data_IF_345644829290
#
_entry.id   IF_345644829290
#
_cell.length_a   1.000
_cell.length_b   1.000
_cell.length_c   1.000
_cell.angle_alpha   90.00
_cell.angle_beta   90.00
_cell.angle_gamma   90.00
#
_symmetry.space_group_name_H-M   'P 1'
#
loop_
_entity.id
_entity.type
_entity.pdbx_description
1 polymer ?
#
# COMPACT_ATOMS: atom_id res chain seq x y z
N UNK A 1 17.15 -21.64 -56.31
CA UNK A 1 15.65 -20.14 -55.72
C UNK A 1 14.49 -21.17 -55.00
N UNK A 2 14.25 -21.11 -53.59
CA UNK A 2 14.78 -19.93 -52.93
C UNK A 2 14.90 -20.60 -51.38
N UNK A 3 16.14 -19.74 -50.13
CA UNK A 3 15.88 -19.64 -49.00
C UNK A 3 15.04 -19.62 -48.36
N UNK A 4 14.30 -20.20 -46.93
CA UNK A 4 16.02 -20.06 -46.00
C UNK A 4 15.12 -19.32 -44.97
N UNK A 5 14.94 -19.32 -43.71
CA UNK A 5 15.58 -18.71 -42.34
C UNK A 5 14.30 -18.86 -41.06
N UNK A 6 15.19 -19.69 -40.09
CA UNK A 6 14.38 -19.39 -38.59
C UNK A 6 14.46 -18.64 -38.11
N UNK A 7 13.27 -18.85 -37.07
CA UNK A 7 12.92 -17.10 -36.44
C UNK A 7 13.97 -17.37 -35.35
N UNK A 8 14.12 -16.10 -35.34
CA UNK A 8 15.33 -15.38 -34.26
C UNK A 8 14.41 -14.48 -33.13
N UNK A 9 14.65 -15.19 -31.48
CA UNK A 9 14.63 -14.70 -30.53
C UNK A 9 15.16 -13.40 -30.27
N UNK A 10 14.57 -12.25 -29.62
CA UNK A 10 14.79 -10.85 -29.86
C UNK A 10 15.13 -11.21 -28.39
N UNK A 11 16.58 -10.92 -28.34
CA UNK A 11 17.34 -10.81 -27.01
C UNK A 11 17.72 -9.03 -27.16
N UNK A 12 17.00 -8.14 -26.79
CA UNK A 12 17.01 -7.48 -26.08
C UNK A 12 18.30 -7.06 -24.75
N UNK A 13 19.98 -7.32 -25.50
CA UNK A 13 21.09 -6.33 -25.06
C UNK A 13 20.77 -4.82 -24.75
N UNK A 14 21.29 -4.11 -22.93
CA UNK A 14 21.24 -2.88 -23.07
C UNK A 14 22.76 -2.95 -23.18
N UNK A 15 23.15 -1.94 -24.37
CA UNK A 15 24.64 -1.46 -24.72
C UNK A 15 24.89 -0.52 -23.33
N UNK A 16 26.25 -1.09 -22.18
CA UNK A 16 26.62 -0.32 -21.88
C UNK A 16 27.75 0.75 -22.23
N UNK A 17 27.59 1.79 -22.79
CA UNK A 17 28.32 2.70 -22.97
C UNK A 17 29.29 3.32 -21.92
N UNK A 18 30.16 3.41 -21.78
CA UNK A 18 31.24 4.04 -21.12
C UNK A 18 31.27 5.45 -21.54
N UNK A 19 31.57 6.28 -20.64
CA UNK A 19 32.23 7.81 -20.57
C UNK A 19 31.56 8.73 -21.56
N UNK A 20 30.47 9.85 -21.13
CA UNK A 20 30.90 11.23 -21.13
C UNK A 20 30.24 11.62 -22.65
N UNK A 21 29.08 11.55 -22.48
CA UNK A 21 28.65 12.92 -22.96
C UNK A 21 26.90 13.02 -22.73
N UNK A 22 26.52 13.33 -21.74
CA UNK A 22 24.70 13.71 -21.58
C UNK A 22 24.17 14.73 -22.76
N UNK A 23 23.81 14.16 -23.53
CA UNK A 23 22.46 14.50 -24.16
C UNK A 23 21.23 15.06 -23.21
N UNK A 24 21.22 16.75 -23.06
CA UNK A 24 20.11 17.24 -22.26
C UNK A 24 18.91 16.48 -22.43
N UNK A 25 18.28 15.83 -21.89
CA UNK A 25 16.79 15.73 -21.32
C UNK A 25 16.48 17.32 -20.57
N UNK A 26 15.32 17.22 -20.57
CA UNK A 26 14.51 18.56 -19.41
C UNK A 26 14.76 18.35 -18.40
N UNK A 27 15.68 18.86 -17.70
CA UNK A 27 16.21 19.15 -16.07
C UNK A 27 14.75 18.97 -15.72
N UNK A 28 13.92 18.09 -14.68
CA UNK A 28 13.10 18.07 -13.78
C UNK A 28 13.49 18.87 -12.77
N UNK A 29 13.44 20.62 -12.98
CA UNK A 29 13.70 21.01 -11.80
C UNK A 29 13.23 20.79 -10.35
N UNK A 30 12.19 20.27 -10.48
CA UNK A 30 11.56 20.01 -9.48
C UNK A 30 11.45 18.29 -8.80
N UNK A 31 12.21 17.66 -9.55
CA UNK A 31 13.15 16.33 -8.95
C UNK A 31 14.24 16.62 -8.12
N UNK A 32 15.22 17.22 -8.53
CA UNK A 32 16.37 17.66 -7.64
C UNK A 32 15.74 18.18 -6.73
N UNK A 33 15.02 19.23 -6.31
CA UNK A 33 14.86 20.20 -5.16
C UNK A 33 14.07 18.92 -4.31
N UNK A 34 13.07 18.00 -4.79
CA UNK A 34 12.10 16.98 -3.90
C UNK A 34 13.50 16.01 -3.31
N UNK A 35 14.53 15.36 -4.17
CA UNK A 35 15.56 14.54 -3.52
C UNK A 35 16.39 15.43 -2.39
N UNK A 36 16.58 16.83 -2.99
CA UNK A 36 17.23 17.14 -1.78
C UNK A 36 16.38 17.73 -0.69
N UNK A 37 15.31 18.22 -0.58
CA UNK A 37 14.10 18.10 0.51
C UNK A 37 13.97 17.00 1.24
N UNK A 38 13.91 15.67 0.67
CA UNK A 38 13.77 14.31 1.16
C UNK A 38 15.70 14.04 1.86
N UNK A 39 16.54 14.71 1.28
CA UNK A 39 17.93 14.51 2.03
C UNK A 39 17.68 15.34 3.28
N UNK A 40 17.54 16.62 3.01
CA UNK A 40 17.31 17.36 4.16
C UNK A 40 15.95 17.13 5.26
N UNK A 41 14.90 16.53 4.93
CA UNK A 41 14.27 16.37 5.73
C UNK A 41 14.16 15.18 6.62
N UNK A 42 15.29 14.44 7.20
CA UNK A 42 15.56 13.07 7.78
C UNK A 42 14.55 13.18 8.85
N UNK A 43 13.73 12.14 8.86
CA UNK A 43 12.53 11.97 10.01
C UNK A 43 13.56 11.89 11.63
N UNK A 44 13.62 12.57 12.58
CA UNK A 44 13.50 12.67 13.87
C UNK A 44 13.53 10.93 14.40
N UNK A 45 14.94 10.22 14.70
CA UNK A 45 14.36 8.67 14.59
C UNK A 45 14.36 8.22 16.31
N UNK A 46 13.78 9.36 17.06
CA UNK A 46 14.05 9.19 18.35
C UNK A 46 12.22 8.57 18.95
N UNK A 47 11.12 8.58 17.91
CA UNK A 47 9.73 8.41 18.07
C UNK A 47 9.61 6.88 17.14
N UNK A 48 10.38 5.87 17.10
CA UNK A 48 9.20 4.77 17.01
C UNK A 48 9.06 3.17 17.77
N UNK A 49 8.16 3.40 18.10
CA UNK A 49 7.40 2.34 19.28
C UNK A 49 6.97 1.72 17.99
N UNK A 50 7.84 0.21 18.06
CA UNK A 50 7.13 -0.88 17.28
C UNK A 50 6.02 -2.02 18.08
N UNK A 51 5.24 -1.43 17.91
CA UNK A 51 4.28 -2.40 18.28
C UNK A 51 3.75 -3.94 17.69
N UNK A 52 4.44 -5.04 18.05
CA UNK A 52 4.28 -5.68 17.85
C UNK A 52 2.54 -6.54 17.51
N UNK A 53 2.37 -7.00 16.06
CA UNK A 53 1.02 -7.53 16.07
C UNK A 53 1.17 -8.86 16.68
N UNK A 54 -0.12 -9.05 16.94
CA UNK A 54 -0.78 -10.58 17.98
C UNK A 54 -2.19 -11.04 17.35
N UNK A 55 -2.45 -11.77 16.51
CA UNK A 55 -3.53 -12.53 15.88
C UNK A 55 -3.85 -13.23 17.55
N UNK A 56 -5.86 -13.91 17.33
CA UNK A 56 -6.58 -14.76 17.56
C UNK A 56 -7.27 -14.48 18.83
N UNK A 57 -8.74 -14.06 18.48
CA UNK A 57 -9.73 -15.15 19.72
C UNK A 57 -10.67 -14.33 20.22
N UNK A 58 -11.92 -14.84 18.62
CA UNK A 58 -13.78 -14.96 19.25
C UNK A 58 -13.90 -15.13 20.63
N UNK A 59 -15.13 -14.16 21.13
CA UNK A 59 -15.72 -14.24 22.31
C UNK A 59 -16.43 -13.27 22.46
N UNK A 60 -17.80 -13.95 22.64
CA UNK A 60 -19.02 -13.22 23.29
C UNK A 60 -19.20 -11.96 23.81
N UNK A 61 -20.29 -11.14 23.17
CA UNK A 61 -20.87 -9.96 23.82
C UNK A 61 -21.08 -9.37 25.71
N UNK A 62 -21.07 -8.52 25.74
CA UNK A 62 -22.31 -8.06 26.85
C UNK A 62 -22.01 -6.42 26.69
N UNK A 63 -23.05 -6.22 27.14
CA UNK A 63 -23.82 -4.66 27.25
C UNK A 63 -23.14 -4.00 28.91
N UNK A 64 -22.34 -3.12 29.45
CA UNK A 64 -22.24 -2.99 30.68
C UNK A 64 -22.93 -1.74 31.20
N UNK A 65 -24.56 -1.83 31.83
CA UNK A 65 -25.18 -1.18 32.54
C UNK A 65 -24.68 -0.45 33.96
N UNK A 66 -24.53 0.98 33.40
CA UNK A 66 -23.91 1.34 34.94
C UNK A 66 -25.19 2.03 35.81
N UNK A 67 -25.41 1.41 37.22
CA UNK A 67 -26.84 1.89 37.76
C UNK A 67 -26.11 3.17 38.70
N UNK A 68 -26.66 4.23 38.19
CA UNK A 68 -27.03 5.66 39.26
C UNK A 68 -28.43 6.21 39.55
N UNK A 69 -27.98 6.36 40.99
CA UNK A 69 -29.38 6.75 42.00
C UNK A 69 -30.13 7.69 41.29
N UNK A 70 -31.54 7.87 41.63
CA UNK A 70 -33.12 8.40 41.26
C UNK A 70 -32.75 10.23 42.22
N UNK A 71 -32.69 11.06 42.12
CA UNK A 71 -34.23 11.45 42.67
C UNK A 71 -35.75 12.01 41.98
N UNK A 72 -37.12 11.27 42.38
CA UNK A 72 -38.46 11.35 41.71
C UNK A 72 -38.38 12.99 41.38
N UNK A 73 -38.82 13.50 40.40
CA UNK A 73 -39.86 14.13 40.51
C UNK A 73 -41.21 13.69 39.02
N UNK A 74 -42.44 13.43 39.63
CA UNK A 74 -43.29 13.38 39.09
C UNK A 74 -43.66 14.91 37.95
N UNK A 75 -44.11 14.59 36.97
CA UNK A 75 -44.34 15.33 36.21
C UNK A 75 -44.93 14.54 34.34
N UNK A 76 -46.21 14.03 34.62
CA UNK A 76 -46.28 13.74 33.54
C UNK A 76 -46.48 14.80 32.16
N UNK A 77 -45.48 14.62 30.95
CA UNK A 77 -46.02 16.00 29.62
C UNK A 77 -47.22 15.02 29.23
N UNK A 78 -48.92 15.44 29.52
CA UNK A 78 -49.40 15.22 28.36
C UNK A 78 -49.75 16.12 27.10
N UNK A 79 -48.67 15.65 25.77
CA UNK A 79 -48.16 16.20 24.83
C UNK A 79 -47.47 15.08 23.59
N UNK A 80 -47.55 15.82 22.60
CA UNK A 80 -47.28 15.01 20.85
C UNK A 80 -46.31 13.74 21.05
N UNK A 81 -45.73 13.19 21.58
CA UNK A 81 -44.70 12.39 21.74
C UNK A 81 -44.79 11.14 21.49
N UNK A 82 -46.12 10.42 22.19
CA UNK A 82 -46.23 9.27 21.90
C UNK A 82 -46.56 8.71 20.14
N UNK A 83 -47.04 9.76 19.26
CA UNK A 83 -47.05 9.47 17.97
C UNK A 83 -46.19 9.55 17.38
N UNK A 84 -45.16 10.35 17.67
CA UNK A 84 -43.58 10.79 17.20
C UNK A 84 -43.43 9.90 17.50
N UNK A 85 -42.87 8.77 18.44
CA UNK A 85 -42.26 7.77 18.64
C UNK A 85 -42.67 6.46 18.56
N UNK A 86 -44.07 6.25 18.18
CA UNK A 86 -44.37 5.13 17.55
C UNK A 86 -44.78 5.14 16.06
N UNK A 87 -44.28 6.40 15.35
CA UNK A 87 -44.02 6.27 13.77
C UNK A 87 -42.70 6.36 13.57
N UNK A 88 -41.77 6.51 14.29
CA UNK A 88 -40.43 6.28 14.50
C UNK A 88 -40.23 4.77 14.81
N UNK A 89 -40.77 4.37 15.28
CA UNK A 89 -40.70 2.56 15.79
C UNK A 89 -41.34 1.72 14.35
N UNK A 90 -42.60 2.48 13.64
CA UNK A 90 -43.06 1.41 12.22
C UNK A 90 -42.12 2.20 11.28
N UNK A 91 -41.11 3.57 11.30
CA UNK A 91 -40.40 3.20 10.02
C UNK A 91 -39.33 2.24 10.46
N UNK A 92 -38.46 2.29 11.54
CA UNK A 92 -37.48 1.03 12.02
C UNK A 92 -37.82 -0.48 11.63
N UNK A 93 -39.29 -0.47 11.86
CA UNK A 93 -39.77 -2.24 11.77
C UNK A 93 -39.58 -1.71 10.42
N UNK A 94 -40.57 -1.06 9.19
CA UNK A 94 -40.29 -1.22 8.34
C UNK A 94 -38.56 -1.29 7.46
N UNK A 95 -37.59 -0.50 7.88
CA UNK A 95 -36.58 -0.87 7.40
C UNK A 95 -35.73 -1.91 7.53
N UNK A 96 -36.26 -2.54 8.81
CA UNK A 96 -35.76 -4.07 9.08
C UNK A 96 -36.43 -5.09 8.10
N UNK A 97 -37.54 -4.77 7.35
CA UNK A 97 -38.74 -5.54 6.72
C UNK A 97 -38.05 -5.87 5.39
N UNK A 98 -37.89 -4.91 4.87
CA UNK A 98 -37.29 -4.39 3.67
C UNK A 98 -35.84 -4.92 3.61
N UNK A 99 -34.85 -4.68 4.69
CA UNK A 99 -33.85 -5.37 4.72
C UNK A 99 -34.00 -6.81 4.66
N UNK A 100 -34.51 -7.34 5.24
CA UNK A 100 -34.86 -8.60 5.53
C UNK A 100 -35.10 -9.59 3.81
N UNK A 101 -35.61 -8.47 3.23
CA UNK A 101 -36.48 -8.80 2.00
C UNK A 101 -35.22 -9.09 1.11
N UNK A 102 -34.43 -7.83 1.27
CA UNK A 102 -33.73 -7.66 0.22
C UNK A 102 -32.77 -8.69 0.17
N UNK A 103 -32.15 -8.90 1.97
CA UNK A 103 -30.74 -10.02 1.58
C UNK A 103 -31.55 -11.96 1.49
N UNK A 104 -32.81 -12.01 1.57
CA UNK A 104 -33.47 -12.75 0.79
C UNK A 104 -33.23 -13.38 -0.52
N UNK A 105 -33.43 -11.90 -1.02
CA UNK A 105 -33.75 -12.14 -2.60
C UNK A 105 -32.30 -11.96 -3.45
N UNK A 106 -31.46 -11.41 -2.22
CA UNK A 106 -30.11 -11.54 -2.76
C UNK A 106 -29.33 -12.97 -2.59
N UNK A 107 -29.47 -12.81 -1.41
CA UNK A 107 -28.90 -14.60 -1.33
C UNK A 107 -29.35 -16.07 -2.03
N UNK A 108 -31.07 -15.70 -2.47
CA UNK A 108 -31.70 -16.86 -3.49
C UNK A 108 -30.88 -16.24 -4.93
N UNK A 109 -30.68 -15.36 -5.16
CA UNK A 109 -29.88 -14.75 -6.16
C UNK A 109 -28.41 -15.16 -6.45
N UNK A 110 -27.60 -15.15 -5.52
CA UNK A 110 -26.36 -15.56 -5.36
C UNK A 110 -26.19 -16.98 -5.71
N UNK A 111 -26.66 -18.00 -4.59
CA UNK A 111 -26.90 -19.23 -4.96
C UNK A 111 -27.57 -19.99 -6.07
N UNK A 112 -28.56 -19.45 -6.79
CA UNK A 112 -28.76 -19.66 -7.85
C UNK A 112 -27.75 -19.39 -9.02
N UNK A 113 -27.09 -18.59 -9.06
CA UNK A 113 -25.70 -17.86 -9.89
C UNK A 113 -24.92 -18.89 -9.65
N UNK A 114 -23.92 -19.62 -8.27
CA UNK A 114 -23.35 -20.51 -8.23
C UNK A 114 -23.74 -21.86 -8.79
N UNK A 115 -25.26 -22.52 -8.43
CA UNK A 115 -25.85 -23.61 -9.07
C UNK A 115 -25.65 -23.63 -10.71
N UNK A 116 -25.69 -22.65 -11.48
CA UNK A 116 -25.97 -22.57 -12.63
C UNK A 116 -27.35 -22.34 -13.22
N UNK A 117 -28.13 -21.91 -12.06
CA UNK A 117 -29.64 -21.62 -12.62
C UNK A 117 -30.31 -20.04 -12.75
N UNK A 118 -29.55 -19.34 -12.30
CA UNK A 118 -29.63 -17.98 -12.09
C UNK A 118 -28.98 -16.98 -13.92
N UNK A 119 -29.66 -16.22 -14.08
CA UNK A 119 -29.44 -15.10 -14.92
C UNK A 119 -28.44 -14.34 -14.38
N UNK A 120 -27.09 -14.03 -14.46
CA UNK A 120 -26.44 -13.06 -14.10
C UNK A 120 -26.10 -11.80 -15.08
N UNK A 121 -25.94 -10.95 -14.62
CA UNK A 121 -25.86 -9.71 -15.35
C UNK A 121 -24.35 -9.48 -15.71
N UNK A 122 -23.21 -9.34 -16.55
CA UNK A 122 -22.01 -9.57 -17.17
C UNK A 122 -21.37 -7.76 -17.52
N UNK A 123 -20.62 -7.79 -17.40
CA UNK A 123 -19.75 -6.63 -17.84
C UNK A 123 -18.63 -7.09 -18.62
N UNK A 124 -18.20 -7.82 -19.40
CA UNK A 124 -16.90 -8.75 -19.71
C UNK A 124 -15.85 -7.74 -19.13
N UNK A 125 -15.65 -6.23 -19.88
CA UNK A 125 -14.61 -5.14 -19.66
C UNK A 125 -14.38 -4.72 -18.70
N UNK A 126 -15.23 -4.16 -17.90
CA UNK A 126 -15.25 -4.06 -16.39
C UNK A 126 -14.81 -4.83 -15.24
N UNK A 127 -15.16 -6.33 -15.32
CA UNK A 127 -14.39 -6.91 -14.77
C UNK A 127 -13.22 -7.53 -14.76
N UNK A 128 -12.70 -7.37 -16.05
CA UNK A 128 -11.67 -7.63 -16.05
C UNK A 128 -10.73 -6.47 -16.08
N UNK A 129 -10.59 -5.52 -15.97
CA UNK A 129 -10.27 -4.07 -15.35
C UNK A 129 -9.98 -4.08 -13.89
N UNK A 130 -11.45 -4.33 -13.69
CA UNK A 130 -11.40 -4.82 -12.01
C UNK A 130 -10.46 -6.12 -10.97
N UNK A 131 -10.33 -6.88 -12.73
CA UNK A 131 -9.49 -8.36 -11.51
C UNK A 131 -7.91 -7.57 -11.88
N UNK A 132 -7.90 -6.94 -12.91
CA UNK A 132 -6.46 -6.29 -13.34
C UNK A 132 -5.99 -5.13 -11.93
N UNK A 133 -7.06 -4.53 -11.24
CA UNK A 133 -6.54 -3.73 -10.24
C UNK A 133 -6.53 -4.23 -9.16
N UNK A 134 -7.42 -5.91 -8.62
CA UNK A 134 -6.97 -6.17 -7.74
C UNK A 134 -5.75 -7.18 -7.56
N UNK A 135 -5.34 -7.66 -8.87
CA UNK A 135 -3.76 -8.65 -9.11
C UNK A 135 -2.67 -7.39 -8.83
N UNK A 136 -2.96 -6.04 -9.44
CA UNK A 136 -2.00 -5.17 -9.57
C UNK A 136 -1.89 -4.40 -7.84
N UNK A 137 -3.04 -4.35 -7.40
CA UNK A 137 -2.56 -4.06 -5.44
C UNK A 137 -2.11 -5.06 -4.37
N UNK A 138 -2.57 -6.37 -4.88
CA UNK A 138 -1.96 -7.59 -4.41
C UNK A 138 -0.05 -7.34 -4.79
N UNK A 139 0.27 -7.57 -5.54
CA UNK A 139 2.14 -6.98 -6.31
C UNK A 139 2.18 -5.83 -5.47
N UNK A 140 1.82 -4.68 -5.80
CA UNK A 140 1.95 -4.09 -4.57
C UNK A 140 1.98 -3.78 -3.38
N UNK A 141 0.99 -4.48 -2.46
CA UNK A 141 1.16 -5.18 -0.95
C UNK A 141 2.48 -5.77 -0.58
N UNK A 142 2.77 -7.09 -1.73
CA UNK A 142 4.13 -7.42 -1.69
C UNK A 142 5.40 -7.09 -1.81
N UNK A 143 5.16 -6.13 -2.72
CA UNK A 143 6.41 -4.58 -2.95
C UNK A 143 6.71 -3.81 -1.65
N UNK A 144 5.46 -4.00 -1.18
CA UNK A 144 5.52 -2.30 0.10
C UNK A 144 6.10 -3.24 1.73
N UNK A 145 5.74 -5.00 1.30
CA UNK A 145 6.23 -5.39 2.00
C UNK A 145 7.24 -5.66 2.22
N UNK A 146 8.44 -5.82 0.84
CA UNK A 146 9.60 -6.25 0.77
C UNK A 146 10.45 -4.65 0.97
N UNK A 147 9.65 -3.82 0.87
CA UNK A 147 9.86 -2.30 1.12
C UNK A 147 10.26 -2.05 2.49
N UNK A 148 9.63 -2.36 3.41
CA UNK A 148 9.65 -2.50 5.07
C UNK A 148 10.40 -3.66 5.75
N UNK A 149 10.77 -4.29 4.68
CA UNK A 149 11.58 -5.55 5.83
C UNK A 149 13.12 -4.99 5.31
N UNK A 150 13.56 -4.11 3.89
CA UNK A 150 14.33 -3.73 3.04
C UNK A 150 14.81 -2.39 4.23
N UNK A 151 14.07 -1.80 4.86
CA UNK A 151 14.44 -0.36 5.92
C UNK A 151 14.57 -1.37 6.74
N UNK A 152 13.52 -2.24 7.99
CA UNK A 152 13.95 -2.96 9.13
C UNK A 152 15.42 -3.32 8.65
N UNK A 153 15.89 -3.85 7.81
CA UNK A 153 17.37 -4.76 7.71
C UNK A 153 18.17 -3.51 7.46
N UNK A 154 18.30 -2.27 6.90
CA UNK A 154 18.81 -1.43 6.70
C UNK A 154 19.07 -0.50 8.09
N UNK A 155 17.85 -0.25 8.29
CA UNK A 155 18.18 0.24 10.05
C UNK A 155 19.21 -0.43 11.38
N UNK A 156 19.01 -2.05 11.07
CA UNK A 156 19.58 -2.77 11.99
C UNK A 156 21.44 -2.99 11.43
N UNK A 157 21.43 -2.81 10.01
CA UNK A 157 23.06 -2.72 9.46
C UNK A 157 23.31 -1.48 9.76
N UNK A 158 23.05 0.04 10.23
CA UNK A 158 23.16 1.42 10.71
C UNK A 158 23.64 1.18 12.00
N UNK A 159 22.66 0.56 12.84
CA UNK A 159 23.46 0.64 14.43
C UNK A 159 24.12 -0.14 14.32
N UNK A 160 24.39 -1.41 13.51
CA UNK A 160 25.58 -2.55 13.88
C UNK A 160 27.16 -1.81 13.49
N UNK A 161 26.81 -0.72 12.30
CA UNK A 161 28.29 -0.22 11.47
C UNK A 161 28.57 1.03 12.22
N UNK A 162 27.76 1.54 13.54
CA UNK A 162 27.48 2.68 14.29
C UNK A 162 28.71 2.38 15.38
N UNK A 163 28.07 1.05 16.16
CA UNK A 163 28.79 0.08 16.92
C UNK A 163 29.91 -0.06 16.60
N UNK A 164 30.58 -0.42 15.43
CA UNK A 164 31.65 -1.16 15.18
C UNK A 164 32.75 -0.07 14.27
N UNK A 165 31.86 0.80 14.01
CA UNK A 165 33.02 2.42 14.05
C UNK A 165 33.37 3.24 15.23
N UNK A 166 32.60 3.00 16.24
CA UNK A 166 32.98 3.49 18.16
C UNK A 166 34.05 2.57 18.61
N UNK A 167 33.73 1.09 18.48
CA UNK A 167 34.46 0.45 18.33
C UNK A 167 36.20 0.32 18.06
N UNK A 168 36.38 0.79 16.72
CA UNK A 168 37.45 1.10 15.78
C UNK A 168 38.09 1.97 16.50
N UNK A 169 37.44 2.65 16.91
CA UNK A 169 37.87 4.66 17.49
C UNK A 169 38.47 3.87 18.50
N UNK A 170 37.41 3.32 19.74
CA UNK A 170 38.45 3.21 20.92
C UNK A 170 39.24 2.49 21.15
N UNK A 171 39.71 1.50 20.05
CA UNK A 171 40.96 0.54 20.14
C UNK A 171 42.19 1.52 19.17
N UNK A 172 41.67 2.06 18.46
CA UNK A 172 42.74 3.11 17.75
C UNK A 172 43.32 4.20 18.50
N UNK A 173 43.31 4.43 19.65
CA UNK A 173 42.94 5.37 20.80
C UNK A 173 44.14 4.72 21.12
N UNK A 174 43.56 3.28 21.69
CA UNK A 174 44.73 2.45 22.90
C UNK A 174 45.25 1.36 22.54
N UNK A 175 45.63 1.55 21.29
CA UNK A 175 46.36 0.38 20.40
C UNK A 175 47.69 1.00 19.41
N UNK A 176 48.73 1.84 20.20
CA UNK A 176 49.70 2.85 19.13
C UNK A 176 50.01 1.70 17.99
N UNK A 177 50.48 0.86 18.21
CA UNK A 177 51.12 0.06 17.16
C UNK A 177 50.01 -0.33 16.43
N UNK A 178 48.39 -0.37 15.86
CA UNK A 178 47.78 -0.57 15.40
C UNK A 178 46.72 0.50 15.00
N UNK A 179 47.27 1.93 15.29
CA UNK A 179 46.04 2.95 15.64
C UNK A 179 45.93 3.58 13.98
N UNK A 180 46.68 3.25 12.72
CA UNK A 180 46.38 3.99 11.70
C UNK A 180 45.18 3.05 11.47
N UNK A 181 45.70 1.04 11.27
CA UNK A 181 44.63 0.19 10.59
C UNK A 181 43.24 0.40 11.30
N UNK A 182 42.62 1.02 12.54
CA UNK A 182 41.83 0.78 13.40
C UNK A 182 40.76 2.20 13.33
N UNK A 183 41.55 2.90 13.16
CA UNK A 183 41.59 4.81 12.67
C UNK A 183 40.58 4.54 11.27
N UNK A 184 41.54 3.96 9.84
CA UNK A 184 40.88 4.06 9.01
C UNK A 184 39.50 2.66 8.86
N UNK A 185 39.13 2.06 9.34
CA UNK A 185 38.54 1.36 9.06
C UNK A 185 37.49 1.87 10.45
N UNK A 186 37.68 2.56 11.16
CA UNK A 186 36.63 3.34 12.36
C UNK A 186 35.66 4.44 11.27
N UNK A 187 36.78 5.31 10.84
CA UNK A 187 36.35 6.43 9.88
C UNK A 187 35.48 5.61 8.65
N UNK A 188 35.50 4.40 7.96
CA UNK A 188 35.04 4.32 6.47
C UNK A 188 33.67 4.08 7.34
N UNK A 189 33.46 3.13 8.88
CA UNK A 189 32.12 3.05 8.99
C UNK A 189 31.24 3.80 9.55
N UNK A 190 31.89 5.32 9.62
CA UNK A 190 31.36 6.35 10.70
C UNK A 190 30.57 7.00 8.77
N UNK A 191 31.35 6.71 7.87
CA UNK A 191 31.35 7.72 6.74
C UNK A 191 30.07 6.77 6.18
N UNK A 192 29.95 5.51 6.40
CA UNK A 192 29.00 4.24 5.31
C UNK A 192 27.54 4.84 6.35
N UNK A 193 27.47 4.75 7.33
CA UNK A 193 26.33 5.24 8.96
C UNK A 193 25.81 6.26 8.03
N UNK A 194 26.87 7.35 8.05
CA UNK A 194 26.18 8.95 7.80
C UNK A 194 25.35 8.85 6.09
N UNK A 195 26.23 8.11 5.22
CA UNK A 195 25.33 8.18 4.07
C UNK A 195 24.08 6.69 3.92
N UNK A 196 24.66 5.85 4.47
CA UNK A 196 23.45 4.67 5.43
C UNK A 196 22.00 5.39 5.63
N UNK A 197 21.83 6.91 6.37
CA UNK A 197 20.80 7.42 7.41
C UNK A 197 19.91 8.43 6.14
N UNK A 198 20.86 8.55 5.06
CA UNK A 198 20.12 9.58 3.73
C UNK A 198 19.35 8.27 3.16
N UNK A 199 19.71 7.35 2.53
CA UNK A 199 19.33 6.25 1.83
C UNK A 199 18.30 5.38 2.59
N UNK A 200 18.29 5.18 4.06
CA UNK A 200 17.12 4.90 5.08
C UNK A 200 16.24 5.52 4.76
N UNK A 201 16.22 6.95 5.00
CA UNK A 201 15.38 8.07 4.64
C UNK A 201 15.09 8.36 3.30
N UNK A 202 15.41 7.86 2.36
CA UNK A 202 14.58 7.54 1.23
C UNK A 202 13.34 6.55 1.17
N UNK A 203 14.54 5.33 1.34
CA UNK A 203 13.26 4.11 1.46
C UNK A 203 12.21 4.17 2.11
N UNK A 204 12.26 4.99 3.22
CA UNK A 204 11.10 4.75 4.09
C UNK A 204 10.28 5.52 3.86
N UNK A 205 10.31 6.88 2.98
CA UNK A 205 9.59 7.59 2.03
C UNK A 205 9.04 6.96 0.92
N UNK A 206 9.41 6.58 0.19
CA UNK A 206 9.54 4.88 -0.81
C UNK A 206 8.20 4.34 0.03
N UNK A 207 8.40 3.83 1.08
CA UNK A 207 7.69 3.04 1.59
C UNK A 207 5.80 3.87 2.14
N UNK A 208 6.33 4.90 2.67
CA UNK A 208 5.15 5.72 2.83
C UNK A 208 4.65 5.82 1.58
N UNK A 209 4.80 6.54 0.89
CA UNK A 209 3.97 6.89 -0.69
C UNK A 209 3.24 5.50 -1.60
N UNK A 210 4.21 4.43 -1.38
CA UNK A 210 3.66 3.09 -1.65
C UNK A 210 2.41 2.78 -0.83
N UNK A 211 2.34 2.77 0.73
CA UNK A 211 1.49 2.35 1.33
C UNK A 211 0.21 3.09 1.19
N UNK A 212 0.31 4.81 1.32
CA UNK A 212 -0.76 5.61 0.60
C UNK A 212 -1.57 4.95 -0.69
N UNK A 213 -0.64 4.94 -2.03
CA UNK A 213 -1.60 4.70 -2.86
C UNK A 213 -1.97 3.26 -2.50
N UNK A 214 -1.81 2.35 -1.95
CA UNK A 214 -2.06 1.08 -1.74
C UNK A 214 -3.20 1.19 -0.66
N UNK A 215 -3.21 1.63 0.25
CA UNK A 215 -4.23 1.40 1.40
C UNK A 215 -5.57 2.13 1.76
N UNK A 216 -4.90 3.73 0.15
CA UNK A 216 -5.66 4.86 0.93
C UNK A 216 -6.67 4.62 -0.92
N UNK A 217 -5.95 4.94 -2.00
CA UNK A 217 -5.96 5.45 -2.95
C UNK A 217 -6.95 4.41 -4.08
N UNK A 218 -6.03 3.11 -3.79
CA UNK A 218 -6.74 1.92 -4.50
C UNK A 218 -7.81 0.75 -3.93
N UNK A 219 -7.51 1.66 -2.30
CA UNK A 219 -9.11 1.19 -1.64
C UNK A 219 -10.43 1.50 -1.56
N UNK A 220 -9.80 3.26 -1.89
CA UNK A 220 -11.49 3.67 -2.39
C UNK A 220 -12.02 3.23 -3.49
N UNK A 221 -11.15 3.15 -4.69
CA UNK A 221 -11.73 2.40 -5.69
C UNK A 221 -12.45 1.18 -5.71
N UNK A 222 -11.90 0.16 -4.84
CA UNK A 222 -12.09 -0.84 -4.60
C UNK A 222 -13.59 -1.01 -3.80
N UNK A 223 -13.74 -0.02 -2.73
CA UNK A 223 -14.83 -0.04 -2.11
C UNK A 223 -15.97 0.84 -2.96
N UNK A 224 -15.58 1.57 -4.46
CA UNK A 224 -16.89 1.65 -5.15
C UNK A 224 -17.03 -0.20 -5.64
N UNK A 225 -16.22 -0.48 -6.14
CA UNK A 225 -16.06 -1.73 -6.86
C UNK A 225 -17.41 -2.87 -5.86
N UNK A 226 -16.84 -2.71 -4.68
CA UNK A 226 -17.85 -3.12 -3.83
C UNK A 226 -19.17 -3.09 -3.87
N UNK A 227 -19.38 -1.59 -3.74
CA UNK A 227 -20.58 -1.13 -4.08
C UNK A 227 -21.58 -1.56 -5.47
N UNK A 228 -20.32 -1.45 -6.42
CA UNK A 228 -21.22 -2.15 -7.88
C UNK A 228 -21.37 -2.84 -7.83
N UNK A 229 -20.73 -4.36 -7.27
CA UNK A 229 -20.44 -5.78 -7.45
C UNK A 229 -22.08 -5.91 -6.63
N UNK A 230 -22.41 -5.43 -5.59
CA UNK A 230 -23.56 -5.49 -4.47
C UNK A 230 -24.67 -5.09 -5.55
N UNK A 231 -24.82 -4.26 -5.81
CA UNK A 231 -25.60 -3.37 -6.86
C UNK A 231 -26.03 -3.98 -7.86
N UNK A 232 -25.24 -4.59 -8.31
CA UNK A 232 -25.53 -5.37 -9.77
C UNK A 232 -26.41 -7.06 -9.16
N UNK A 233 -26.06 -7.41 -7.93
CA UNK A 233 -26.87 -8.62 -7.33
C UNK A 233 -27.80 -8.26 -7.30
N UNK A 234 -28.15 -6.96 -6.30
CA UNK A 234 -29.42 -6.81 -6.29
C UNK A 234 -30.34 -6.21 -7.59
N UNK A 235 -29.67 -5.63 -8.18
CA UNK A 235 -30.43 -5.78 -9.73
C UNK A 235 -30.52 -7.18 -10.27
N UNK A 236 -30.00 -7.97 -10.21
CA UNK A 236 -30.32 -9.27 -10.97
C UNK A 236 -31.30 -10.00 -10.04
N UNK A 237 -31.44 -9.72 -8.83
CA UNK A 237 -32.30 -10.45 -7.98
C UNK A 237 -33.84 -9.77 -7.91
N UNK A 238 -33.74 -8.22 -7.89
CA UNK A 238 -35.71 -7.51 -8.74
C UNK A 238 -36.01 -8.12 -9.89
N UNK A 239 -34.80 -8.30 -10.81
CA UNK A 239 -35.17 -8.50 -12.18
C UNK A 239 -35.75 -9.92 -12.45
N UNK A 240 -34.94 -10.95 -11.68
CA UNK A 240 -35.98 -12.15 -11.48
C UNK A 240 -37.08 -12.17 -10.34
N UNK A 241 -37.52 -11.27 -9.73
CA UNK A 241 -38.48 -11.22 -9.01
C UNK A 241 -39.73 -10.98 -10.23
N UNK A 242 -39.41 -9.80 -10.65
CA UNK A 242 -40.10 -8.76 -11.49
C UNK A 242 -40.65 -9.94 -12.61
N UNK A 243 -39.68 -10.94 -13.31
CA UNK A 243 -39.90 -11.70 -13.93
C UNK A 243 -41.10 -12.84 -13.98
N UNK A 244 -40.70 -13.33 -12.27
CA UNK A 244 -41.49 -14.08 -11.63
C UNK A 244 -43.13 -14.35 -11.41
N UNK A 245 -42.94 -12.50 -11.02
CA UNK A 245 -44.22 -11.95 -10.82
C UNK A 245 -45.13 -12.01 -11.90
N UNK A 246 -44.62 -11.44 -13.24
CA UNK A 246 -45.12 -11.82 -14.52
C UNK A 246 -45.28 -12.68 -15.19
N UNK A 247 -45.03 -14.12 -14.65
CA UNK A 247 -45.70 -15.11 -14.77
C UNK A 247 -47.16 -15.60 -14.14
N UNK A 248 -47.76 -14.85 -13.11
CA UNK A 248 -48.67 -15.15 -12.31
C UNK A 248 -50.10 -14.58 -13.01
N UNK A 249 -51.16 -15.22 -12.30
CA UNK A 249 -52.35 -14.70 -12.61
C UNK A 249 -52.49 -12.90 -12.76
N UNK A 250 -53.05 -12.48 -13.78
CA UNK A 250 -53.63 -11.08 -14.28
C UNK A 250 -54.59 -10.70 -13.32
N UNK A 251 -54.65 -10.95 -12.09
CA UNK A 251 -55.98 -10.45 -11.25
C UNK A 251 -55.85 -8.79 -10.89
N UNK A 252 -56.53 -8.22 -10.26
CA UNK A 252 -56.52 -7.17 -10.06
C UNK A 252 -55.66 -6.83 -8.48
N UNK A 253 -55.13 -7.50 -8.10
CA UNK A 253 -54.41 -7.62 -6.98
C UNK A 253 -52.99 -7.63 -7.45
N UNK A 254 -52.65 -8.71 -7.99
CA UNK A 254 -51.60 -8.68 -8.70
C UNK A 254 -50.71 -7.91 -9.54
N UNK A 255 -52.01 -7.07 -10.40
CA UNK A 255 -51.53 -5.61 -11.12
C UNK A 255 -50.93 -4.98 -10.21
N UNK A 256 -50.88 -4.19 -9.01
CA UNK A 256 -50.86 -3.55 -7.83
C UNK A 256 -49.42 -3.92 -7.75
N UNK A 257 -48.95 -5.07 -7.21
CA UNK A 257 -47.81 -6.06 -6.57
C UNK A 257 -46.51 -5.70 -8.18
N UNK A 258 -47.14 -5.88 -9.03
CA UNK A 258 -46.40 -6.13 -10.04
C UNK A 258 -45.71 -3.98 -10.63
N UNK A 259 -46.76 -3.25 -10.41
CA UNK A 259 -45.85 -2.02 -10.72
C UNK A 259 -45.38 -1.61 -9.02
N UNK A 260 -45.82 -2.01 -8.23
CA UNK A 260 -44.68 -1.75 -6.95
C UNK A 260 -43.60 -2.45 -7.60
N UNK A 261 -43.21 -3.61 -7.85
CA UNK A 261 -41.99 -4.67 -8.36
C UNK A 261 -41.68 -3.78 -9.52
N UNK A 262 -42.55 -3.25 -10.30
CA UNK A 262 -41.54 -2.32 -11.59
C UNK A 262 -41.10 -1.41 -11.11
N UNK A 263 -41.35 -0.78 -10.34
CA UNK A 263 -41.09 0.76 -9.75
C UNK A 263 -39.87 0.28 -8.87
N UNK A 264 -39.66 -0.88 -8.30
CA UNK A 264 -38.22 -1.54 -7.20
C UNK A 264 -37.40 -1.92 -8.02
N UNK A 265 -38.02 -2.55 -9.25
CA UNK A 265 -36.52 -3.05 -10.28
C UNK A 265 -35.85 -1.91 -10.94
N UNK A 266 -36.45 -1.28 -11.99
CA UNK A 266 -36.31 0.82 -12.25
C UNK A 266 -35.21 1.09 -10.99
N UNK A 267 -35.58 1.35 -10.07
CA UNK A 267 -34.75 1.78 -8.61
C UNK A 267 -33.02 1.35 -8.74
N UNK A 268 -33.51 -0.13 -8.69
CA UNK A 268 -32.19 -0.76 -8.12
C UNK A 268 -31.09 -0.99 -9.97
N UNK A 269 -31.98 -0.66 -11.51
CA UNK A 269 -31.29 -0.42 -12.45
C UNK A 269 -30.70 1.13 -12.42
N UNK A 270 -31.08 1.93 -11.96
CA UNK A 270 -30.83 2.83 -12.19
C UNK A 270 -29.47 3.17 -11.45
N UNK A 271 -29.24 2.71 -9.94
CA UNK A 271 -28.15 2.34 -8.77
C UNK A 271 -27.11 1.48 -9.58
N UNK A 272 -27.80 0.81 -10.83
CA UNK A 272 -26.40 -0.31 -10.92
C UNK A 272 -25.84 0.37 -12.00
N UNK A 273 -26.62 0.88 -13.01
CA UNK A 273 -26.43 1.84 -13.81
C UNK A 273 -25.22 2.95 -13.59
N UNK A 274 -25.95 3.60 -12.46
CA UNK A 274 -25.03 4.42 -11.93
C UNK A 274 -23.11 4.56 -11.25
N UNK A 275 -23.30 3.28 -10.41
CA UNK A 275 -22.37 2.70 -10.33
C UNK A 275 -21.29 1.86 -10.68
N UNK A 276 -21.98 1.55 -12.44
CA UNK A 276 -21.25 1.40 -13.23
C UNK A 276 -20.41 2.09 -13.93
N UNK A 277 -21.38 3.06 -13.80
CA UNK A 277 -20.18 4.34 -14.45
C UNK A 277 -19.13 5.13 -13.57
N UNK A 278 -19.92 4.95 -12.36
CA UNK A 278 -18.52 5.39 -11.10
C UNK A 278 -17.52 4.67 -10.96
N UNK A 279 -17.53 3.45 -11.04
CA UNK A 279 -16.11 2.37 -11.08
C UNK A 279 -15.79 2.86 -12.67
N UNK A 280 -15.71 2.87 -13.61
CA UNK A 280 -15.24 3.04 -15.22
C UNK A 280 -14.57 4.17 -14.66
N UNK A 281 -15.07 5.43 -14.53
CA UNK A 281 -14.84 6.69 -13.97
C UNK A 281 -13.69 6.67 -12.89
N UNK A 282 -13.59 6.40 -11.51
CA UNK A 282 -12.48 6.17 -10.43
C UNK A 282 -10.99 4.94 -11.06
N UNK A 283 -11.68 3.86 -11.91
CA UNK A 283 -10.33 3.28 -12.45
C UNK A 283 -9.59 4.07 -13.48
N UNK A 284 -9.93 5.34 -14.68
CA UNK A 284 -9.50 5.55 -15.04
C UNK A 284 -8.52 6.55 -14.23
N UNK A 285 -9.13 7.72 -13.74
CA UNK A 285 -8.54 8.30 -12.61
C UNK A 285 -7.56 7.37 -11.72
N UNK A 286 -7.35 6.59 -11.20
CA UNK A 286 -6.66 5.40 -10.32
C UNK A 286 -5.47 5.21 -11.11
N UNK A 287 -5.35 4.91 -12.39
CA UNK A 287 -4.26 4.41 -13.42
C UNK A 287 -3.29 5.77 -13.55
N UNK A 288 -4.56 6.84 -14.08
CA UNK A 288 -3.71 7.96 -13.92
C UNK A 288 -2.18 8.43 -12.62
N UNK A 289 -3.32 8.09 -11.64
CA UNK A 289 -2.68 8.45 -10.38
C UNK A 289 -1.65 7.63 -9.75
N UNK A 290 -2.09 6.54 -10.54
CA UNK A 290 -1.05 5.51 -9.88
C UNK A 290 0.15 5.17 -10.70
N UNK A 291 0.01 5.83 -12.20
CA UNK A 291 1.40 5.98 -13.08
C UNK A 291 2.11 7.10 -12.72
N UNK A 292 1.31 8.54 -12.31
CA UNK A 292 2.41 9.42 -11.79
C UNK A 292 2.97 9.31 -10.72
N UNK A 293 2.54 8.26 -9.41
CA UNK A 293 3.03 8.15 -7.98
C UNK A 293 4.14 6.91 -8.21
N UNK A 294 3.95 6.34 -8.70
CA UNK A 294 5.07 4.90 -9.02
C UNK A 294 5.90 5.06 -10.26
N UNK A 295 6.03 6.70 -10.96
CA UNK A 295 6.89 6.86 -11.97
C UNK A 295 7.92 7.65 -11.24
N UNK A 296 7.40 8.83 -9.71
CA UNK A 296 8.33 9.72 -8.91
C UNK A 296 9.11 8.87 -8.04
N UNK A 297 8.43 7.67 -7.48
CA UNK A 297 8.94 6.92 -5.98
C UNK A 297 9.73 5.99 -7.04
N UNK A 298 10.00 5.23 -7.69
CA UNK A 298 10.47 4.52 -8.21
C UNK A 298 11.61 5.21 -8.77
N UNK A 299 11.26 6.49 -9.30
CA UNK A 299 12.95 7.19 -9.78
C UNK A 299 13.82 7.42 -8.78
N UNK A 300 12.49 8.62 -7.11
CA UNK A 300 13.42 8.73 -6.20
C UNK A 300 14.26 7.33 -5.06
N UNK A 301 13.55 6.15 -5.57
CA UNK A 301 14.21 5.12 -5.22
C UNK A 301 15.58 4.79 -5.42
N UNK A 302 15.85 4.76 -6.85
CA UNK A 302 16.73 4.21 -7.93
C UNK A 302 17.94 5.35 -7.60
N UNK A 303 17.23 6.96 -7.56
CA UNK A 303 18.27 7.82 -7.47
C UNK A 303 19.03 7.68 -6.21
N UNK A 304 18.21 7.36 -5.43
CA UNK A 304 18.89 7.40 -3.55
C UNK A 304 19.76 5.96 -3.31
N UNK A 305 19.35 5.08 -3.95
CA UNK A 305 20.33 3.67 -4.43
C UNK A 305 21.56 4.31 -4.50
N UNK A 306 21.74 4.72 -6.74
CA UNK A 306 22.79 4.89 -7.08
C UNK A 306 23.84 5.62 -6.26
N UNK A 307 23.06 7.32 -5.63
CA UNK A 307 23.47 7.91 -4.88
C UNK A 307 24.54 7.63 -3.40
N UNK A 308 23.75 6.56 -2.76
CA UNK A 308 24.31 5.99 -1.70
C UNK A 308 25.91 5.18 -2.48
N UNK A 309 25.71 4.44 -3.67
CA UNK A 309 26.85 3.54 -3.57
C UNK A 309 27.72 4.06 -4.30
N UNK A 310 27.62 5.31 -5.48
CA UNK A 310 28.87 6.10 -5.73
C UNK A 310 29.01 7.13 -4.86
N UNK A 311 28.63 8.03 -3.94
CA UNK A 311 28.94 8.44 -2.94
C UNK A 311 29.90 7.59 -2.13
N UNK A 312 29.49 6.36 -1.72
CA UNK A 312 30.41 5.79 -0.86
C UNK A 312 32.09 5.11 -1.86
N UNK A 313 31.27 4.73 -2.81
CA UNK A 313 33.22 4.51 -3.97
C UNK A 313 34.13 5.52 -3.97
N UNK A 314 33.37 7.16 -4.25
CA UNK A 314 34.05 8.36 -4.35
C UNK A 314 35.38 8.16 -3.39
N UNK A 315 34.51 8.29 -1.57
CA UNK A 315 34.63 8.75 -0.87
C UNK A 315 35.81 7.30 -0.13
N UNK A 316 35.26 6.37 -0.74
CA UNK A 316 36.53 5.01 -0.03
C UNK A 316 37.67 5.27 -0.68
N UNK A 317 37.63 5.59 -2.32
CA UNK A 317 38.52 5.67 -2.98
C UNK A 317 39.57 6.61 -2.19
N UNK A 318 38.89 7.74 -2.11
CA UNK A 318 39.88 9.14 -1.31
C UNK A 318 40.58 8.05 -0.50
N UNK A 319 40.13 7.39 1.19
CA UNK A 319 40.38 6.85 2.05
C UNK A 319 41.54 5.86 1.62
N UNK A 320 41.31 5.38 0.85
CA UNK A 320 42.50 3.59 0.00
C UNK A 320 43.91 4.63 -0.61
N UNK A 321 43.77 5.97 -1.37
CA UNK A 321 45.29 7.14 -1.51
C UNK A 321 46.00 7.00 -0.20
N UNK A 322 45.01 7.34 1.24
CA UNK A 322 46.07 8.13 2.56
C UNK A 322 46.48 6.97 2.45
N UNK A 323 45.60 5.71 2.74
CA UNK A 323 46.00 4.55 3.09
C UNK A 323 47.66 3.80 2.68
N UNK A 324 47.42 4.07 0.91
CA UNK A 324 48.58 3.49 0.36
C UNK A 324 50.13 4.48 0.61
N UNK A 325 49.48 5.46 1.37
CA UNK A 325 50.81 6.77 1.57
C UNK A 325 51.31 6.59 2.92
N UNK A 326 50.29 5.81 3.85
CA UNK A 326 50.61 6.19 5.40
C UNK A 326 51.40 4.42 5.89
N UNK A 327 51.07 4.06 5.11
CA UNK A 327 51.61 2.00 6.03
C UNK A 327 52.95 2.16 5.68
N UNK A 328 53.47 2.89 6.66
CA UNK A 328 54.96 1.77 6.89
C UNK A 328 55.14 0.42 7.51
N UNK A 329 55.68 -0.37 7.22
CA UNK A 329 56.09 -1.68 7.63
C UNK A 329 55.78 -1.69 9.24
N UNK A 330 55.09 -2.44 10.17
CA UNK A 330 54.98 -2.70 11.63
C UNK A 330 56.75 -2.89 12.21
N UNK A 331 57.25 -2.42 12.67
CA UNK A 331 58.71 -2.63 13.10
C UNK A 331 59.70 -2.10 11.84
N UNK A 332 59.45 -1.61 11.00
CA UNK A 332 61.11 -0.74 10.31
C UNK A 332 61.76 -0.49 10.72
N UNK A 333 61.52 0.15 12.08
CA UNK A 333 62.79 0.62 13.12
C UNK A 333 62.76 0.17 14.58
N UNK A 334 61.76 -0.74 15.02
CA UNK A 334 62.96 -1.54 16.06
C UNK A 334 63.13 -3.10 15.71
N UNK A 335 64.32 -3.97 15.84
CA UNK A 335 64.54 -5.40 15.58
C UNK A 335 63.63 -6.25 16.42
N UNK A 336 63.28 -7.61 15.62
CA UNK A 336 62.86 -8.25 16.52
C UNK A 336 63.27 -8.92 17.66
N UNK A 337 62.47 -9.08 18.48
CA UNK A 337 63.22 -9.69 19.65
C UNK A 337 64.42 -11.22 19.52
N UNK A 338 63.83 -11.46 18.29
CA UNK A 338 64.40 -12.96 18.37
C UNK A 338 66.05 -12.74 17.17
N UNK A 339 66.00 -11.23 16.93
CA UNK A 339 67.00 -11.09 16.41
C UNK A 339 68.26 -10.34 17.76
N UNK A 340 67.86 -9.87 18.46
CA UNK A 340 68.36 -10.00 20.04
C UNK A 340 68.83 -10.62 20.78
N UNK A 341 68.67 -11.97 20.66
CA UNK A 341 69.68 -13.16 21.45
C UNK A 341 70.76 -13.96 20.54
#
# INVERSE_FOLDING_TARGET
>A
MTDGILGKAATMEIPIHGNGEAGQLPEDDGLEQDLQQVMVSGPNLNETSIVSGGYGGSGDGLIPTGSGRHPSHNTTPTGPGDEVARGIAGEKFDIVKKWGINTYKCTKQLLSERFGRGSRTVDLELELQIELLRETKRKYESVLQLGRALTAHLYSLLQTQHALGDAFADLSQKSPELQEEFGYNAETQKLLCKNGETLLGAVNFFVSSINTLVTKTMEDTLMTVKQYEAARLEYDAYRTDLEELSLGPRDAGMRGRLESAQATFQAHRDKYEKLRGDVAIKLKFLEENKIKVMHKQLLLFHNAVSAYFAGNQKQLEQTLQQFNIKLRPPGAEKPSWLEEQ
#
